data_IF_861349793960
#
_entry.id   IF_861349793960
#
_cell.length_a   1.000
_cell.length_b   1.000
_cell.length_c   1.000
_cell.angle_alpha   90.00
_cell.angle_beta   90.00
_cell.angle_gamma   90.00
#
_symmetry.space_group_name_H-M   'P 1'
#
loop_
_entity.id
_entity.type
_entity.pdbx_description
1 polymer ?
#
# COMPACT_ATOMS: atom_id res chain seq x y z
N UNK A 1 0.91 2.21 4.32
CA UNK A 1 0.83 2.67 5.28
C UNK A 1 2.35 1.84 5.82
N UNK A 2 2.49 0.80 6.32
CA UNK A 2 3.44 0.32 7.26
C UNK A 2 4.91 -0.02 6.13
N UNK A 3 4.33 -0.55 4.61
CA UNK A 3 5.58 -0.63 3.62
C UNK A 3 6.49 0.66 3.01
N UNK A 4 5.63 1.47 3.05
CA UNK A 4 5.84 2.53 3.23
C UNK A 4 6.85 3.55 3.82
N UNK A 5 6.52 3.68 5.31
CA UNK A 5 7.03 4.06 6.81
C UNK A 5 8.11 3.28 7.16
N UNK A 6 8.29 1.70 5.97
CA UNK A 6 9.42 0.85 6.20
C UNK A 6 10.49 1.80 5.38
N UNK A 7 10.31 2.26 3.97
CA UNK A 7 11.11 3.19 3.37
C UNK A 7 11.59 4.02 4.23
N UNK A 8 10.81 4.75 4.17
CA UNK A 8 10.72 6.11 5.44
C UNK A 8 12.12 5.96 6.41
N UNK A 9 12.03 4.96 6.57
CA UNK A 9 13.24 4.82 8.42
C UNK A 9 13.96 4.02 7.81
N UNK A 10 14.64 3.75 6.38
CA UNK A 10 16.01 3.21 6.47
C UNK A 10 16.21 4.05 5.21
N UNK A 11 15.45 4.87 4.66
CA UNK A 11 15.93 5.95 3.92
C UNK A 11 16.52 5.12 2.61
N UNK A 12 17.30 5.59 2.02
CA UNK A 12 17.88 5.11 0.46
C UNK A 12 18.04 3.73 0.19
N UNK A 13 18.77 3.03 1.38
CA UNK A 13 18.64 1.91 1.19
C UNK A 13 17.84 1.25 1.26
N UNK A 14 16.41 1.62 1.87
CA UNK A 14 15.03 1.08 1.68
C UNK A 14 14.53 1.13 0.24
N UNK A 15 14.84 2.02 -1.09
CA UNK A 15 14.78 1.91 -2.15
C UNK A 15 15.48 0.86 -3.26
N UNK A 16 16.90 0.55 -2.26
CA UNK A 16 17.79 -0.41 -3.09
C UNK A 16 16.89 -2.20 -3.21
N UNK A 17 17.90 -2.38 -3.99
CA UNK A 17 18.05 -4.47 -3.79
C UNK A 17 18.35 -4.67 -3.23
N UNK A 18 19.02 -4.76 -2.40
CA UNK A 18 20.04 -5.13 -0.91
C UNK A 18 19.09 -5.96 -0.13
N UNK A 19 18.04 -5.57 -0.08
CA UNK A 19 16.58 -5.88 0.79
C UNK A 19 15.20 -6.00 0.48
N UNK A 20 14.92 -6.59 0.85
CA UNK A 20 12.91 -6.68 0.37
C UNK A 20 12.56 -5.60 0.71
N UNK A 21 12.62 -4.99 1.53
CA UNK A 21 11.74 -3.66 1.76
C UNK A 21 11.05 -2.76 0.20
N UNK A 22 12.12 -2.38 -0.74
CA UNK A 22 11.22 -1.73 -1.55
C UNK A 22 10.22 -2.57 -2.54
N UNK A 23 10.57 -4.31 -2.83
CA UNK A 23 9.40 -5.30 -2.86
C UNK A 23 8.39 -5.33 -2.10
N UNK A 24 8.31 -5.49 -0.96
CA UNK A 24 7.04 -5.87 0.35
C UNK A 24 6.14 -3.70 -0.28
N UNK A 25 6.80 -2.65 -0.45
CA UNK A 25 6.21 -1.56 -0.84
C UNK A 25 5.42 -1.41 -2.24
N UNK A 26 5.98 -2.32 -3.44
CA UNK A 26 5.56 -2.59 -4.34
C UNK A 26 4.76 -3.48 -4.67
N UNK A 27 4.94 -4.38 -3.90
CA UNK A 27 3.66 -5.22 -3.74
C UNK A 27 2.28 -4.71 -3.31
N UNK A 28 2.00 -3.84 -2.07
CA UNK A 28 1.76 -3.55 -1.46
C UNK A 28 0.77 -2.29 -1.98
N UNK A 29 1.71 -1.71 -3.00
CA UNK A 29 0.97 -0.51 -4.01
C UNK A 29 0.32 -1.25 -5.16
N UNK A 30 0.86 -2.01 -5.83
CA UNK A 30 -0.10 -3.11 -6.84
C UNK A 30 -1.24 -3.60 -6.31
N UNK A 31 -1.58 -4.17 -4.81
CA UNK A 31 -2.61 -4.13 -3.88
C UNK A 31 -4.14 -3.33 -4.30
N UNK A 32 -3.77 -2.11 -3.99
CA UNK A 32 -4.47 -1.00 -4.43
C UNK A 32 -5.04 -1.11 -5.90
N UNK A 33 -4.16 -1.52 -6.68
CA UNK A 33 -4.52 -1.34 -8.27
C UNK A 33 -5.27 -2.70 -8.54
N UNK A 34 -5.30 -3.82 -7.55
CA UNK A 34 -5.60 -4.80 -8.57
C UNK A 34 -6.83 -5.20 -7.64
N UNK A 35 -7.40 -4.66 -6.18
CA UNK A 35 -8.53 -4.96 -5.24
C UNK A 35 -9.68 -3.80 -5.14
N UNK A 36 -8.71 -2.46 -5.50
CA UNK A 36 -9.01 -1.29 -5.06
C UNK A 36 -8.36 -1.16 -3.95
N UNK A 37 -8.42 0.80 -3.99
CA UNK A 37 -7.72 1.37 -2.81
C UNK A 37 -8.91 1.69 -1.46
N UNK A 38 -8.40 2.48 -0.48
CA UNK A 38 -9.32 2.42 0.91
C UNK A 38 -10.60 3.16 0.21
N UNK A 39 -10.15 4.01 -0.34
CA UNK A 39 -11.90 4.95 -1.18
C UNK A 39 -12.74 4.25 -1.59
N UNK A 40 -12.07 2.96 -3.00
CA UNK A 40 -13.21 2.27 -3.49
C UNK A 40 -13.65 1.43 -2.42
N UNK A 41 -13.14 0.99 -1.59
CA UNK A 41 -13.65 -0.05 -0.32
C UNK A 41 -14.80 0.75 0.61
N UNK A 42 -14.03 2.16 0.85
CA UNK A 42 -15.11 2.52 1.90
C UNK A 42 -17.04 3.06 1.03
N UNK A 43 -16.23 3.41 -0.48
CA UNK A 43 -17.58 3.56 -0.97
C UNK A 43 -18.56 2.22 -1.68
N UNK A 44 -18.13 1.11 -1.59
CA UNK A 44 -18.57 -0.12 -1.09
C UNK A 44 -19.59 -0.20 -0.27
N UNK A 45 -19.07 -0.20 0.78
CA UNK A 45 -19.48 -0.45 2.37
C UNK A 45 -20.38 1.15 2.55
N UNK A 46 -20.28 2.46 2.01
CA UNK A 46 -21.08 3.81 2.34
C UNK A 46 -22.78 2.78 1.57
N UNK A 47 -22.32 2.23 0.10
CA UNK A 47 -23.50 1.94 -0.51
C UNK A 47 -24.15 0.43 0.05
N UNK A 48 -23.29 -0.22 0.79
CA UNK A 48 -24.08 -1.46 1.36
C UNK A 48 -24.71 -0.76 2.80
N UNK A 49 -24.50 0.04 3.19
CA UNK A 49 -25.05 1.18 4.98
C UNK A 49 -26.05 1.96 3.87
N UNK A 50 -26.53 1.92 2.84
CA UNK A 50 -27.21 2.58 2.04
C UNK A 50 -27.29 4.38 2.89
N UNK A 51 -26.07 4.78 2.83
CA UNK A 51 -25.62 5.75 2.93
C UNK A 51 -25.19 6.51 1.91
#
# INVERSE_FOLDING_TARGET
FVTERAVQCHGAIGLTRDHDIGLYYRRAKAGELAFGDTDFQKEIVAQQMGL
#
